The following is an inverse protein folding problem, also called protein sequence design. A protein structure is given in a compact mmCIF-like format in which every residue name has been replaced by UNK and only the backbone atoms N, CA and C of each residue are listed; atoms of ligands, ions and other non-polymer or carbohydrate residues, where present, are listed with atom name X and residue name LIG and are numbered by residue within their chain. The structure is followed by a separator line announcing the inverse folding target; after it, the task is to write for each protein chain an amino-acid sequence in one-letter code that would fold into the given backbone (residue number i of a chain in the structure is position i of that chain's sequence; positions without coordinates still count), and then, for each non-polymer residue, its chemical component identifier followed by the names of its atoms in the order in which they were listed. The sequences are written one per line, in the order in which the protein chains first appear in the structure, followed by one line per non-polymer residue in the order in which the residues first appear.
data_IF_677573791973
#
_entry.id   IF_677573791973
#
_cell.length_a   1.000
_cell.length_b   1.000
_cell.length_c   1.000
_cell.angle_alpha   90.00
_cell.angle_beta   90.00
_cell.angle_gamma   90.00
#
_symmetry.space_group_name_H-M   'P 1'
#
loop_
_entity.id
_entity.type
_entity.pdbx_description
1 polymer ?
#
# COMPACT_ATOMS: atom_id res chain seq x y z
N UNK A 1 8.10 10.27 34.42
CA UNK A 1 7.61 11.26 33.38
C UNK A 1 6.05 9.74 33.44
N UNK A 2 4.84 10.65 33.07
CA UNK A 2 4.07 9.63 32.73
C UNK A 2 3.95 8.42 31.62
N UNK A 3 3.22 7.84 31.86
CA UNK A 3 3.16 6.40 30.94
C UNK A 3 2.67 7.33 29.47
N UNK A 4 3.12 6.86 28.30
CA UNK A 4 2.40 7.14 27.42
C UNK A 4 1.15 6.66 26.86
N UNK A 5 0.29 7.40 26.48
CA UNK A 5 -0.97 7.43 26.22
C UNK A 5 -1.08 6.75 25.12
N UNK A 6 -1.36 5.31 25.01
CA UNK A 6 -1.28 4.25 23.70
C UNK A 6 -2.10 5.00 22.62
N UNK A 7 -3.38 5.32 22.99
CA UNK A 7 -4.48 5.26 21.74
C UNK A 7 -3.64 6.75 21.07
N UNK A 8 -2.68 7.57 21.92
CA UNK A 8 -2.75 8.92 21.31
C UNK A 8 -0.92 8.56 20.63
N UNK A 9 -0.56 7.52 21.01
CA UNK A 9 0.83 7.00 20.35
C UNK A 9 0.33 6.70 18.86
N UNK A 10 -0.85 5.93 18.81
CA UNK A 10 -1.19 5.17 17.75
C UNK A 10 -1.68 6.35 16.48
N UNK A 11 -2.41 7.72 16.97
CA UNK A 11 -3.02 8.26 16.25
C UNK A 11 -1.24 9.34 15.77
N UNK A 12 -0.57 9.74 16.75
CA UNK A 12 1.07 9.97 16.22
C UNK A 12 1.74 9.46 15.33
N UNK A 13 1.76 8.11 15.35
CA UNK A 13 2.03 6.90 14.51
C UNK A 13 1.61 7.38 12.75
N UNK A 14 0.41 7.25 12.89
CA UNK A 14 -0.27 7.49 11.62
C UNK A 14 -0.21 9.04 10.86
N UNK A 15 0.01 10.11 11.85
CA UNK A 15 0.21 10.87 11.92
C UNK A 15 1.93 11.40 10.70
N UNK A 16 2.81 10.61 11.33
CA UNK A 16 4.41 10.78 11.42
C UNK A 16 4.34 9.55 9.77
N UNK A 17 3.57 8.99 9.89
CA UNK A 17 4.05 8.10 8.31
C UNK A 17 2.82 8.90 7.15
N UNK A 18 2.03 9.71 7.57
CA UNK A 18 1.51 10.57 6.43
C UNK A 18 1.89 11.38 6.07
N UNK A 19 3.08 11.78 7.13
CA UNK A 19 3.80 13.04 6.98
C UNK A 19 5.75 12.86 6.13
N UNK A 20 5.90 11.12 6.50
CA UNK A 20 6.86 10.60 5.57
C UNK A 20 6.12 10.62 4.24
N UNK A 21 5.24 9.78 3.82
CA UNK A 21 4.26 9.57 2.32
C UNK A 21 4.07 11.24 1.81
N UNK A 22 3.76 12.34 2.74
CA UNK A 22 4.16 13.16 1.71
C UNK A 22 4.94 13.96 1.00
N UNK A 23 6.13 14.05 1.97
CA UNK A 23 7.61 14.21 1.59
C UNK A 23 8.04 13.13 0.37
N UNK A 24 7.50 12.11 0.23
CA UNK A 24 7.90 11.33 -0.82
C UNK A 24 6.61 10.92 -2.07
N UNK A 25 6.17 12.37 -1.96
CA UNK A 25 5.24 12.97 -3.01
C UNK A 25 3.86 11.57 -2.94
N UNK A 26 3.57 10.72 -2.20
CA UNK A 26 2.56 9.68 -1.79
C UNK A 26 1.17 10.62 -1.54
N UNK A 27 0.28 9.71 -1.73
CA UNK A 27 -0.79 9.76 -1.24
C UNK A 27 -1.11 9.51 0.33
N UNK A 28 -2.08 10.05 0.83
CA UNK A 28 -2.23 9.62 2.23
C UNK A 28 -2.84 8.70 2.72
N UNK A 29 -2.81 7.95 3.62
CA UNK A 29 -3.95 6.91 4.18
C UNK A 29 -4.82 7.06 5.47
N UNK A 30 -5.62 6.31 5.12
CA UNK A 30 -6.87 6.84 6.31
C UNK A 30 -7.11 5.81 7.02
N UNK A 31 -7.29 6.16 8.34
CA UNK A 31 -7.20 4.88 9.41
C UNK A 31 -8.59 4.31 9.35
N UNK A 32 -8.54 2.57 9.32
CA UNK A 32 -9.43 1.93 9.56
C UNK A 32 -9.60 0.89 10.99
N UNK A 33 -11.26 1.46 10.95
CA UNK A 33 -11.30 0.33 12.63
C UNK A 33 -10.80 -0.63 12.31
N UNK A 34 -11.23 -1.50 11.47
CA UNK A 34 -11.21 -3.14 11.18
C UNK A 34 -9.31 -3.39 11.15
N UNK A 35 -8.39 -2.71 10.75
CA UNK A 35 -7.19 -2.86 10.65
C UNK A 35 -6.60 -2.17 11.97
N UNK A 36 -6.89 -1.45 12.45
CA UNK A 36 -6.57 -0.85 13.86
C UNK A 36 -6.88 -1.95 15.19
N UNK A 37 -8.25 -2.57 14.81
CA UNK A 37 -8.81 -3.86 15.61
C UNK A 37 -7.50 -4.45 15.16
N UNK A 38 -7.32 -5.77 13.99
CA UNK A 38 -6.20 -6.42 13.93
C UNK A 38 -4.90 -6.33 14.34
N UNK A 39 -4.69 -5.04 13.76
CA UNK A 39 -3.24 -4.55 14.80
C UNK A 39 -2.91 -4.87 16.47
N UNK A 40 -4.11 -4.00 17.22
CA UNK A 40 -4.08 -3.84 18.64
C UNK A 40 -3.82 -5.62 18.97
N UNK A 41 -5.22 -6.40 18.31
CA UNK A 41 -4.91 -8.24 18.51
C UNK A 41 -3.33 -8.50 18.18
N UNK A 42 -3.20 -8.26 17.50
CA UNK A 42 -2.09 -9.15 17.30
C UNK A 42 -0.47 -8.13 18.10
N UNK A 43 -0.37 -7.04 18.63
CA UNK A 43 0.17 -6.23 19.45
C UNK A 43 0.38 -7.09 20.69
N UNK A 44 -1.36 -7.38 21.28
CA UNK A 44 -1.48 -7.73 22.64
C UNK A 44 -1.16 -9.39 22.33
N UNK A 45 -1.20 -9.81 21.04
CA UNK A 45 -0.69 -11.31 20.81
C UNK A 45 0.98 -11.52 21.23
N UNK A 46 1.56 -10.81 20.20
CA UNK A 46 3.17 -10.70 20.23
C UNK A 46 3.80 -10.19 22.25
N UNK A 47 2.88 -9.28 22.51
CA UNK A 47 3.05 -9.14 23.84
C UNK A 47 3.27 -10.15 25.41
N UNK A 48 1.92 -10.57 24.52
CA UNK A 48 1.55 -11.40 25.84
C UNK A 48 2.39 -13.08 25.64
N UNK A 49 2.88 -12.92 24.59
CA UNK A 49 3.44 -14.14 24.18
C UNK A 49 4.90 -14.21 24.33
N UNK A 50 5.30 -12.98 24.30
CA UNK A 50 7.51 -12.74 24.40
C UNK A 50 7.25 -13.33 22.77
N UNK A 51 6.86 -12.99 21.97
CA UNK A 51 6.93 -13.29 20.43
C UNK A 51 7.36 -11.83 19.48
N UNK A 52 8.50 -11.96 18.89
CA UNK A 52 8.63 -10.94 17.66
C UNK A 52 8.23 -11.27 16.45
N UNK A 53 7.60 -11.75 15.65
CA UNK A 53 7.84 -12.38 14.48
C UNK A 53 6.31 -12.21 13.70
N UNK A 54 6.26 -11.96 12.35
CA UNK A 54 5.12 -11.67 11.21
C UNK A 54 4.29 -13.01 11.88
N UNK A 55 4.04 -13.79 12.23
CA UNK A 55 3.75 -15.33 11.87
C UNK A 55 3.66 -15.93 13.60
N UNK A 56 3.82 -15.28 14.18
CA UNK A 56 3.82 -15.55 15.70
C UNK A 56 2.22 -16.28 15.94
N UNK A 57 1.47 -16.21 15.86
CA UNK A 57 0.32 -17.02 15.94
C UNK A 57 -0.36 -18.05 14.64
N UNK A 58 0.89 -17.99 14.10
CA UNK A 58 0.62 -19.44 12.43
C UNK A 58 -0.48 -18.45 11.68
N UNK A 59 -0.54 -17.61 11.93
CA UNK A 59 -1.63 -16.29 10.65
C UNK A 59 -0.56 -15.44 9.57
N UNK A 60 -0.96 -15.30 8.72
CA UNK A 60 -0.36 -14.04 8.36
C UNK A 60 -1.32 -12.35 8.38
N UNK A 61 -0.33 -11.52 8.03
CA UNK A 61 -1.31 -9.81 8.66
C UNK A 61 -2.80 -10.43 7.53
N UNK A 62 -2.40 -11.19 6.19
CA UNK A 62 -4.16 -11.09 5.60
C UNK A 62 -5.09 -11.62 6.28
N UNK A 63 -4.77 -12.94 7.01
CA UNK A 63 -5.81 -14.36 7.56
C UNK A 63 -6.70 -12.81 8.79
N UNK A 64 -5.27 -12.38 9.64
CA UNK A 64 -5.91 -10.72 10.21
C UNK A 64 -6.68 -10.63 10.14
N UNK A 65 -6.43 -9.93 9.08
CA UNK A 65 -7.47 -8.71 8.55
C UNK A 65 -8.66 -8.82 8.47
N UNK A 66 -8.55 -10.35 7.29
CA UNK A 66 -10.12 -10.56 7.25
C UNK A 66 -11.06 -11.76 8.56
N UNK A 67 -10.11 -12.24 9.96
CA UNK A 67 -10.57 -12.05 10.71
C UNK A 67 -11.36 -10.97 11.49
N UNK A 68 -10.87 -9.62 10.85
CA UNK A 68 -10.97 -8.68 11.46
C UNK A 68 -12.45 -7.68 11.08
N UNK A 69 -12.84 -8.64 9.77
CA UNK A 69 -13.97 -8.01 9.25
C UNK A 69 -13.04 -6.85 7.77
N UNK A 70 -11.57 -6.74 7.73
CA UNK A 70 -11.32 -6.32 6.81
C UNK A 70 -10.95 -7.01 5.30
N UNK A 71 -11.80 -7.13 4.15
CA UNK A 71 -11.76 -7.72 2.83
C UNK A 71 -10.79 -6.72 2.17
N UNK A 72 -9.43 -7.36 1.64
CA UNK A 72 -8.33 -6.43 1.29
C UNK A 72 -8.18 -6.93 -0.07
N UNK A 73 -7.70 -6.12 -0.94
CA UNK A 73 -6.84 -6.42 -2.59
C UNK A 73 -4.92 -6.35 -2.04
N UNK A 74 -4.94 -5.52 -1.25
CA UNK A 74 -3.34 -5.36 -0.78
C UNK A 74 -3.43 -5.00 0.51
N UNK A 75 -2.47 -5.64 1.33
CA UNK A 75 -2.24 -5.89 2.90
C UNK A 75 -0.49 -5.68 2.88
N UNK A 76 0.15 -5.03 3.97
CA UNK A 76 1.48 -4.89 4.30
C UNK A 76 1.36 -4.80 5.92
N UNK A 77 2.29 -5.15 6.49
CA UNK A 77 2.80 -5.30 7.71
C UNK A 77 3.80 -4.47 8.00
N UNK A 78 4.20 -3.75 9.28
CA UNK A 78 5.51 -3.10 9.83
C UNK A 78 5.17 -3.60 11.55
N UNK A 79 6.79 -4.34 12.12
CA UNK A 79 6.10 -4.31 13.55
C UNK A 79 7.57 -3.54 14.01
N UNK A 80 7.42 -3.21 15.15
CA UNK A 80 8.35 -3.06 16.00
C UNK A 80 8.44 -2.96 17.47
N UNK A 81 9.46 -3.04 17.95
CA UNK A 81 9.73 -3.28 19.76
C UNK A 81 10.34 -2.36 20.08
N UNK A 82 10.28 -1.22 21.22
CA UNK A 82 10.77 -0.09 21.82
C UNK A 82 10.70 -0.71 23.02
N UNK A 83 12.31 -0.69 23.51
CA UNK A 83 12.74 -0.74 25.57
C UNK A 83 13.15 0.46 25.58
N UNK A 84 12.86 1.50 26.84
CA UNK A 84 13.55 1.93 27.29
C UNK A 84 13.36 1.64 28.83
N UNK A 85 14.41 1.30 29.43
CA UNK A 85 14.00 1.23 31.32
C UNK A 85 13.49 2.75 31.61
N UNK A 86 13.62 3.88 31.36
CA UNK A 86 13.09 5.41 31.75
C UNK A 86 11.49 5.44 31.24
N UNK A 87 10.98 4.87 30.70
CA UNK A 87 10.03 4.50 30.31
C UNK A 87 10.04 5.92 28.74
N UNK A 88 8.86 5.85 28.11
CA UNK A 88 8.91 7.10 26.95
C UNK A 88 7.54 7.97 26.79
N UNK A 89 7.52 9.25 26.43
CA UNK A 89 6.76 10.32 26.45
C UNK A 89 5.62 9.71 24.88
N UNK A 90 4.33 10.10 24.98
CA UNK A 90 3.70 9.23 23.74
C UNK A 90 4.53 9.73 22.19
N UNK A 91 5.00 11.22 21.93
CA UNK A 91 5.20 11.30 20.70
C UNK A 91 7.13 10.63 20.82
N UNK A 92 7.87 10.49 21.78
CA UNK A 92 8.30 10.27 21.92
C UNK A 92 9.02 8.50 21.14
N UNK A 93 7.88 7.64 21.70
CA UNK A 93 7.82 6.25 21.23
C UNK A 93 7.48 6.27 19.92
N UNK A 94 6.02 7.07 19.65
CA UNK A 94 5.60 6.80 17.97
C UNK A 94 7.27 7.52 16.98
N UNK A 95 7.98 8.44 17.45
CA UNK A 95 8.86 9.06 16.94
C UNK A 95 9.88 7.74 16.40
N UNK A 96 10.53 7.04 17.78
CA UNK A 96 10.92 5.88 17.65
C UNK A 96 10.49 4.55 17.06
N UNK A 97 9.15 4.65 16.89
CA UNK A 97 8.63 3.42 15.92
C UNK A 97 8.47 3.55 14.30
N UNK A 98 8.15 5.06 14.14
CA UNK A 98 8.18 5.25 12.69
C UNK A 98 9.58 5.50 12.31
N UNK A 99 10.81 6.19 13.10
CA UNK A 99 12.32 6.26 12.38
C UNK A 99 12.80 4.61 12.50
N UNK A 100 12.65 3.87 12.84
CA UNK A 100 12.88 2.60 12.97
C UNK A 100 12.31 1.82 11.81
N UNK A 101 10.89 1.78 11.25
CA UNK A 101 10.55 1.88 10.28
C UNK A 101 11.46 2.06 8.64
N UNK A 102 11.30 3.33 8.91
CA UNK A 102 11.90 4.23 8.29
C UNK A 102 13.90 3.67 7.52
N UNK A 103 13.82 3.80 8.47
CA UNK A 103 15.46 3.00 8.62
C UNK A 103 15.63 1.58 8.37
N UNK A 104 14.54 0.76 8.02
CA UNK A 104 14.69 -0.68 7.77
C UNK A 104 13.75 -1.17 6.50
N UNK A 105 14.87 -1.41 5.53
CA UNK A 105 14.83 -1.47 3.79
C UNK A 105 13.16 -2.06 3.80
N UNK A 106 12.75 -2.88 4.23
CA UNK A 106 11.43 -3.91 4.24
C UNK A 106 10.67 -3.13 4.79
N UNK A 107 10.70 -2.39 6.08
CA UNK A 107 9.17 -1.62 6.40
C UNK A 107 8.59 -0.20 5.55
N UNK A 108 10.31 0.33 5.13
CA UNK A 108 10.25 1.54 4.33
C UNK A 108 9.28 1.47 3.35
N UNK A 109 9.54 0.30 2.48
CA UNK A 109 9.10 -0.47 1.41
C UNK A 109 7.52 -0.28 1.77
N UNK A 110 7.13 -1.03 2.81
CA UNK A 110 5.42 -0.46 3.26
C UNK A 110 5.00 0.86 3.36
N UNK A 111 5.88 2.00 3.67
CA UNK A 111 5.71 3.12 4.29
C UNK A 111 5.65 3.76 2.64
N UNK A 112 6.31 3.26 1.79
CA UNK A 112 6.48 3.39 0.29
C UNK A 112 5.37 3.46 -0.49
N UNK A 113 4.69 2.30 -0.06
CA UNK A 113 3.84 1.66 -1.04
C UNK A 113 2.35 2.49 -1.75
N UNK A 114 2.79 3.02 -2.60
CA UNK A 114 2.06 4.01 -3.24
C UNK A 114 0.37 3.19 -3.55
N UNK A 115 0.03 2.25 -3.14
CA UNK A 115 -1.13 1.77 -3.64
C UNK A 115 -2.29 1.28 -2.06
N UNK A 116 -1.11 1.24 -1.14
CA UNK A 116 -2.23 1.51 -0.13
C UNK A 116 -2.77 2.78 0.22
N UNK A 117 -4.44 2.72 0.81
CA UNK A 117 -5.08 3.58 1.16
C UNK A 117 -5.80 3.94 2.27
N UNK A 118 -5.32 2.95 3.27
CA UNK A 118 -6.07 2.69 4.34
C UNK A 118 -4.83 2.32 5.49
N UNK A 119 -4.61 2.31 6.48
CA UNK A 119 -4.25 2.18 7.59
C UNK A 119 -4.44 1.71 9.21
N UNK A 120 -3.97 0.56 9.83
CA UNK A 120 -4.20 0.86 11.41
C UNK A 120 -2.84 0.50 12.29
N UNK A 121 -3.27 0.88 13.36
CA UNK A 121 -1.97 1.03 14.35
C UNK A 121 -2.70 0.24 15.96
N UNK A 122 -1.58 -0.56 16.24
CA UNK A 122 -1.53 -1.27 17.62
C UNK A 122 -0.42 -0.99 17.92
N UNK A 123 -0.82 -0.22 19.54
CA UNK A 123 0.77 -0.58 20.15
C UNK A 123 -0.14 -0.93 21.53
N UNK A 124 1.13 -1.76 22.23
CA UNK A 124 0.77 -2.71 23.32
C UNK A 124 2.05 -2.33 24.35
N UNK A 125 1.85 -2.02 25.27
CA UNK A 125 2.79 -2.26 26.49
C UNK A 125 2.81 -3.84 27.15
N UNK A 126 3.98 -3.98 26.98
CA UNK A 126 4.45 -5.77 27.26
C UNK A 126 4.40 -5.49 28.51
N UNK A 127 3.75 -6.49 29.89
CA UNK A 127 4.29 -6.73 30.97
C UNK A 127 5.23 -7.09 31.37
N UNK A 128 6.54 -6.71 31.20
CA UNK A 128 8.17 -6.76 31.29
C UNK A 128 8.45 -5.86 32.66
N UNK A 129 9.68 -6.07 33.52
CA UNK A 129 9.92 -5.10 34.14
C UNK A 129 10.14 -3.86 33.93
N UNK A 130 10.90 -3.84 32.60
CA UNK A 130 11.46 -2.99 31.81
C UNK A 130 10.19 -2.37 30.80
N UNK A 131 9.92 -1.10 30.24
CA UNK A 131 9.17 -0.46 29.65
C UNK A 131 9.04 -1.20 28.60
N UNK A 132 8.46 -1.80 27.57
CA UNK A 132 8.31 -2.09 26.55
C UNK A 132 7.26 -2.36 25.99
N UNK A 133 7.56 -1.85 24.88
CA UNK A 133 6.34 -1.35 23.88
C UNK A 133 6.18 -2.40 22.39
N UNK A 134 5.35 -2.64 22.61
CA UNK A 134 5.01 -4.01 20.58
C UNK A 134 4.20 -2.76 19.77
N UNK A 135 4.62 -2.32 18.95
CA UNK A 135 3.82 -1.68 18.19
C UNK A 135 3.84 -2.34 16.63
N UNK A 136 2.51 -2.63 15.80
CA UNK A 136 1.67 -2.85 14.63
C UNK A 136 0.98 -1.96 13.94
N UNK A 137 1.64 -2.03 12.79
CA UNK A 137 1.36 -1.05 11.60
C UNK A 137 0.64 -2.10 11.00
N UNK A 138 -0.40 -1.63 9.93
CA UNK A 138 -0.73 -2.56 8.91
C UNK A 138 -1.34 -1.84 7.56
N UNK A 139 -1.07 -1.70 6.98
CA UNK A 139 -1.50 -0.91 5.44
C UNK A 139 -2.48 -1.94 4.84
N UNK A 140 -3.20 -1.20 4.04
CA UNK A 140 -4.33 -1.98 3.53
C UNK A 140 -4.83 -1.12 2.09
N UNK A 141 -5.33 -2.22 1.30
CA UNK A 141 -6.05 -1.27 0.14
C UNK A 141 -7.38 -2.19 0.06
N UNK A 142 -8.67 -1.66 -0.02
CA UNK A 142 -9.68 -2.67 0.45
C UNK A 142 -10.21 -3.06 -0.85
N UNK A 143 -10.71 -4.48 -0.82
CA UNK A 143 -10.95 -5.23 -2.01
C UNK A 143 -12.37 -4.17 -3.04
N UNK A 144 -13.29 -3.19 -2.35
CA UNK A 144 -13.89 -2.30 -2.89
C UNK A 144 -12.89 -1.41 -4.11
N UNK A 145 -12.16 -0.97 -3.40
CA UNK A 145 -11.24 0.26 -4.07
C UNK A 145 -10.16 -0.58 -4.91
N UNK A 146 -10.47 -1.59 -5.68
CA UNK A 146 -9.40 -2.50 -6.56
C UNK A 146 -9.10 -1.34 -7.46
N UNK A 147 -7.79 -1.15 -7.59
CA UNK A 147 -6.84 -0.27 -9.01
C UNK A 147 -7.52 -0.58 -10.31
N UNK A 148 -8.14 0.79 -10.74
CA UNK A 148 -8.70 0.66 -12.36
C UNK A 148 -8.50 1.68 -13.09
N UNK A 149 -7.86 0.66 -14.32
CA UNK A 149 -7.68 1.65 -15.22
C UNK A 149 -7.97 0.93 -16.79
N UNK A 150 -8.21 2.12 -17.30
CA UNK A 150 -8.73 1.52 -18.86
C UNK A 150 -7.35 1.82 -19.94
N UNK A 151 -7.11 1.23 -21.11
CA UNK A 151 -6.48 1.22 -21.98
C UNK A 151 -7.53 1.35 -23.60
N UNK A 152 -7.03 2.40 -24.01
CA UNK A 152 -8.31 2.82 -25.65
C UNK A 152 -7.59 2.63 -26.85
N UNK A 153 -7.58 2.07 -27.76
CA UNK A 153 -6.74 1.53 -28.99
C UNK A 153 -7.71 3.27 -29.64
N UNK A 154 -7.32 4.21 -30.14
CA UNK A 154 -7.52 5.23 -30.79
C UNK A 154 -6.81 5.53 -32.31
N UNK A 155 -6.22 4.16 -32.32
CA UNK A 155 -4.85 3.99 -33.49
C UNK A 155 -5.76 3.28 -34.80
N UNK A 156 -5.18 3.14 -36.37
CA UNK A 156 -5.98 2.38 -36.87
C UNK A 156 -5.42 0.99 -37.21
N UNK A 157 -4.55 0.87 -35.98
CA UNK A 157 -4.32 -0.67 -35.87
C UNK A 157 -4.37 -1.57 -34.92
N UNK A 158 -4.14 -3.02 -34.37
CA UNK A 158 -3.92 -4.01 -33.06
C UNK A 158 -2.99 -3.33 -32.78
N UNK A 159 -3.26 -3.27 -31.07
CA UNK A 159 -2.07 -2.84 -30.08
C UNK A 159 -1.68 -4.25 -29.24
N UNK A 160 -0.44 -4.51 -29.30
CA UNK A 160 -0.25 -6.07 -28.04
C UNK A 160 0.43 -5.09 -27.05
N UNK A 161 0.09 -5.65 -25.73
CA UNK A 161 0.94 -4.93 -24.66
C UNK A 161 0.66 -6.24 -23.32
N UNK A 162 1.70 -5.93 -22.35
CA UNK A 162 1.40 -7.09 -21.40
C UNK A 162 1.48 -5.93 -20.61
N UNK A 163 0.39 -6.68 -19.43
CA UNK A 163 0.15 -6.21 -18.27
C UNK A 163 -0.28 -7.33 -16.95
N UNK A 164 0.85 -6.96 -15.93
CA UNK A 164 1.37 -7.97 -14.81
C UNK A 164 1.62 -9.41 -15.53
N UNK A 165 2.62 -9.33 -16.61
CA UNK A 165 3.34 -10.54 -17.10
C UNK A 165 1.96 -11.26 -18.22
N UNK A 166 1.01 -10.68 -18.36
CA UNK A 166 0.11 -11.35 -19.19
C UNK A 166 0.09 -10.38 -20.36
N UNK A 167 0.20 -10.92 -21.75
CA UNK A 167 -0.31 -10.96 -22.95
C UNK A 167 -1.62 -10.58 -23.36
N UNK A 168 -1.52 -9.09 -24.27
CA UNK A 168 -2.94 -9.17 -24.63
C UNK A 168 -2.81 -7.83 -25.96
N UNK A 169 -3.86 -8.24 -26.75
CA UNK A 169 -4.41 -7.32 -27.83
C UNK A 169 -5.36 -6.55 -27.85
N UNK A 170 -5.46 -5.44 -28.28
CA UNK A 170 -6.52 -4.40 -28.09
C UNK A 170 -6.50 -4.10 -30.19
N UNK A 171 -8.02 -4.57 -30.18
CA UNK A 171 -8.12 -4.38 -31.63
C UNK A 171 -8.41 -2.59 -31.76
N UNK A 172 -8.35 -1.92 -32.95
CA UNK A 172 -8.74 -0.73 -32.93
C UNK A 172 -10.30 -0.19 -32.56
N UNK A 173 -9.95 1.14 -32.43
CA UNK A 173 -11.65 1.33 -31.69
C UNK A 173 -11.75 0.73 -30.51
N UNK A 174 -11.24 -0.12 -29.80
CA UNK A 174 -11.61 -1.06 -28.81
C UNK A 174 -11.14 0.03 -27.47
N UNK A 175 -12.09 -0.51 -26.85
CA UNK A 175 -11.13 0.06 -24.80
C UNK A 175 -11.53 -0.89 -24.55
N UNK A 176 -10.98 -1.39 -23.32
CA UNK A 176 -10.62 -2.41 -22.04
C UNK A 176 -10.29 -1.90 -20.83
N UNK A 177 -11.04 -2.55 -19.85
CA UNK A 177 -11.09 -1.96 -18.57
C UNK A 177 -10.03 -2.95 -17.84
N UNK A 178 -8.73 -2.58 -17.04
CA UNK A 178 -8.37 -3.87 -16.08
C UNK A 178 -8.48 -3.54 -14.67
N UNK A 179 -8.85 -4.38 -13.86
CA UNK A 179 -8.57 -4.14 -12.33
C UNK A 179 -7.19 -5.08 -12.10
N UNK A 180 -6.86 -4.95 -10.63
CA UNK A 180 -5.95 -5.09 -10.08
C UNK A 180 -5.95 -5.02 -8.45
N UNK A 181 -4.72 -5.95 -7.90
CA UNK A 181 -4.63 -5.31 -6.61
C UNK A 181 -3.76 -4.50 -6.34
N UNK A 182 -2.42 -4.45 -6.67
CA UNK A 182 -1.52 -3.83 -7.10
C UNK A 182 -1.02 -3.27 -8.37
N UNK A 183 -0.56 -1.79 -8.39
CA UNK A 183 -0.52 -1.15 -10.07
C UNK A 183 0.65 -2.47 -10.30
N UNK A 184 0.22 -2.57 -11.89
CA UNK A 184 1.00 -3.29 -12.14
C UNK A 184 2.23 -2.61 -13.53
N UNK A 185 3.25 -3.18 -13.91
CA UNK A 185 3.40 -3.25 -14.83
C UNK A 185 2.96 -2.93 -16.33
N UNK A 186 2.87 -2.05 -16.91
CA UNK A 186 2.00 -1.93 -18.65
C UNK A 186 3.07 -1.60 -19.31
N UNK A 187 3.75 -2.46 -20.08
CA UNK A 187 4.42 -2.54 -21.07
C UNK A 187 3.72 -2.36 -22.81
N UNK A 188 3.40 -1.67 -23.14
CA UNK A 188 2.96 -1.77 -24.85
C UNK A 188 4.38 -1.93 -25.72
N UNK A 189 3.96 -3.40 -26.56
CA UNK A 189 4.95 -4.20 -27.68
C UNK A 189 4.72 -4.23 -28.27
N UNK A 190 4.04 -4.16 -29.52
CA UNK A 190 3.74 -3.77 -30.78
C UNK A 190 2.37 -2.63 -31.29
N UNK A 191 2.54 -1.96 -32.45
CA UNK A 191 0.95 -1.41 -33.44
C UNK A 191 1.20 -1.85 -34.54
N UNK A 192 0.06 -2.97 -34.93
CA UNK A 192 0.02 -3.23 -36.24
C UNK A 192 1.80 -4.04 -36.38
N UNK A 193 2.05 -3.73 -37.60
CA UNK A 193 3.64 -4.85 -37.87
C UNK A 193 4.77 -3.92 -36.89
N UNK A 194 4.74 -2.69 -36.49
CA UNK A 194 5.26 -2.14 -35.50
C UNK A 194 5.91 -2.53 -34.35
N UNK A 195 7.29 -3.25 -34.10
CA UNK A 195 7.05 -3.12 -32.78
C UNK A 195 7.79 -1.45 -31.74
N UNK A 196 7.01 -1.62 -30.31
CA UNK A 196 7.03 -0.59 -29.67
C UNK A 196 7.72 -0.52 -28.27
N UNK A 197 8.15 0.50 -27.60
CA UNK A 197 8.30 0.16 -26.68
C UNK A 197 8.13 1.49 -25.89
N UNK A 198 7.34 1.49 -25.06
CA UNK A 198 6.15 2.16 -24.04
C UNK A 198 5.69 1.76 -22.93
N UNK A 199 6.47 2.13 -21.84
CA UNK A 199 6.53 1.37 -20.75
C UNK A 199 5.66 2.06 -19.64
N UNK A 200 5.23 2.07 -18.69
CA UNK A 200 3.89 2.97 -17.66
C UNK A 200 3.74 1.74 -16.58
N UNK A 201 4.24 2.63 -15.40
CA UNK A 201 3.24 1.87 -14.27
C UNK A 201 1.67 2.07 -14.10
N UNK A 202 0.90 0.96 -14.46
CA UNK A 202 -0.38 1.20 -14.68
C UNK A 202 -1.09 2.31 -12.81
N UNK A 203 -1.67 3.63 -13.63
CA UNK A 203 -1.96 4.29 -12.06
C UNK A 203 -3.31 4.41 -12.42
N UNK A 204 -4.35 4.61 -10.78
CA UNK A 204 -5.09 4.07 -10.33
C UNK A 204 -6.24 5.27 -11.48
N UNK A 205 -7.70 5.13 -11.78
CA UNK A 205 -8.96 5.53 -12.40
C UNK A 205 -7.60 6.11 -13.86
N UNK A 206 -6.64 5.80 -14.06
CA UNK A 206 -6.40 6.45 -15.51
C UNK A 206 -6.72 6.00 -16.56
N UNK A 207 -6.78 6.45 -17.63
CA UNK A 207 -7.19 6.02 -19.06
C UNK A 207 -5.77 6.19 -19.74
N UNK A 208 -5.53 5.24 -20.56
CA UNK A 208 -4.51 5.18 -21.16
C UNK A 208 -5.09 5.34 -22.54
N UNK A 209 -4.65 6.68 -23.39
CA UNK A 209 -5.24 6.61 -25.32
C UNK A 209 -4.05 6.32 -26.23
N UNK A 210 -4.62 5.38 -27.15
CA UNK A 210 -3.42 4.78 -28.09
C UNK A 210 -3.75 6.31 -29.26
N UNK A 211 -2.58 6.30 -29.58
CA UNK A 211 -2.84 6.63 -30.98
C UNK A 211 -1.71 6.85 -31.83
N UNK A 212 -2.19 6.75 -32.74
CA UNK A 212 -0.90 6.36 -34.25
C UNK A 212 0.03 7.39 -34.27
N UNK A 213 0.85 7.67 -34.20
CA UNK A 213 2.44 8.34 -34.31
C UNK A 213 3.23 8.03 -36.02
N UNK A 214 3.08 8.92 -36.80
CA UNK A 214 3.96 9.18 -37.60
C UNK A 214 5.25 8.60 -37.66
N UNK A 215 5.94 8.76 -36.87
CA UNK A 215 7.64 8.60 -36.28
C UNK A 215 8.01 7.59 -35.08
N UNK A 216 7.02 7.54 -34.20
CA UNK A 216 7.28 6.30 -33.12
C UNK A 216 6.04 5.68 -32.99
N UNK A 217 5.46 5.37 -33.79
CA UNK A 217 4.60 3.90 -34.24
C UNK A 217 3.52 3.94 -33.56
N UNK A 218 3.79 4.35 -32.26
CA UNK A 218 2.79 4.77 -30.99
C UNK A 218 2.64 6.12 -29.94
N UNK A 219 1.63 6.84 -29.42
CA UNK A 219 1.60 7.60 -29.08
C UNK A 219 0.92 7.68 -27.70
N UNK A 220 1.23 7.42 -26.80
CA UNK A 220 0.12 7.01 -25.40
C UNK A 220 -0.16 8.60 -24.42
N UNK A 221 -1.33 9.08 -24.64
CA UNK A 221 -1.98 9.96 -23.68
C UNK A 221 -2.56 9.33 -22.48
N UNK A 222 -2.64 10.21 -21.36
CA UNK A 222 -3.20 10.04 -20.13
C UNK A 222 -3.85 10.88 -19.64
N UNK A 223 -4.85 10.33 -19.23
CA UNK A 223 -5.90 11.23 -18.42
C UNK A 223 -6.74 10.99 -17.42
N UNK A 224 -7.23 11.13 -17.01
CA UNK A 224 -7.95 10.44 -15.34
C UNK A 224 -9.59 9.96 -15.87
N UNK A 225 -10.22 9.01 -15.51
CA UNK A 225 -10.90 8.24 -16.08
C UNK A 225 -12.55 9.48 -15.57
N UNK A 226 -13.10 10.24 -15.55
CA UNK A 226 -13.97 10.66 -15.85
C UNK A 226 -15.10 9.98 -14.75
N UNK A 227 -14.91 10.75 -13.15
CA UNK A 227 -15.83 10.33 -11.75
C UNK A 227 -16.99 10.62 -12.00
N UNK A 228 -17.95 9.81 -12.65
CA UNK A 228 -19.52 9.82 -12.63
C UNK A 228 -19.68 9.80 -11.47
N UNK A 229 -19.84 11.39 -10.98
CA UNK A 229 -20.73 11.99 -9.90
C UNK A 229 -22.10 11.48 -9.82
#
# INVERSE_FOLDING_TARGET
MPLPDVPAVEQVVIEMTNAFRRENKLGQVTASPALTKAARAYAAYLAKNNAFSHTADNRDVGARATASGYQWCSIGENLAMNLDSRGFETRELARQTVEGWINSPGHKANLLGPHYTEIGVGVVQAPDKNPKYIAVQVFGRPQSAKFTFQIANATGVPVSYTFSGETHDLSPSMSVTHTACTPGALDFIKAGPKKVAAKFQAADQTVYTLKGDAKAGLKVELSKRATLE
#
